data_IF_210352330054
#
_entry.id   IF_210352330054
#
_cell.length_a   1.000
_cell.length_b   1.000
_cell.length_c   1.000
_cell.angle_alpha   90.00
_cell.angle_beta   90.00
_cell.angle_gamma   90.00
#
_symmetry.space_group_name_H-M   'P 1'
#
loop_
_entity.id
_entity.type
_entity.pdbx_description
1 polymer ?
#
# COMPACT_ATOMS: atom_id res chain seq x y z
N UNK A 1 14.48 -8.53 -39.56
CA UNK A 1 13.13 -9.07 -39.01
C UNK A 1 12.65 -7.91 -38.02
N UNK A 2 11.01 -8.02 -38.44
CA UNK A 2 10.50 -6.39 -37.85
C UNK A 2 10.85 -6.85 -35.82
N UNK A 3 11.00 -6.04 -35.56
CA UNK A 3 11.62 -6.55 -33.83
C UNK A 3 9.73 -6.86 -33.71
N UNK A 4 9.74 -7.58 -32.31
CA UNK A 4 8.61 -7.50 -32.05
C UNK A 4 8.18 -6.35 -30.84
N UNK A 5 7.12 -6.40 -30.45
CA UNK A 5 7.15 -4.89 -30.13
C UNK A 5 7.35 -5.02 -28.51
N UNK A 6 7.58 -4.31 -27.81
CA UNK A 6 8.08 -4.18 -26.31
C UNK A 6 6.85 -5.01 -25.17
N UNK A 7 6.90 -5.89 -24.59
CA UNK A 7 5.95 -6.50 -23.34
C UNK A 7 6.22 -6.23 -22.46
N UNK A 8 5.12 -5.64 -21.37
CA UNK A 8 4.79 -5.92 -20.02
C UNK A 8 3.77 -7.08 -19.44
N UNK A 9 4.37 -7.30 -17.86
CA UNK A 9 2.96 -8.11 -17.38
C UNK A 9 3.15 -6.98 -16.21
N UNK A 10 1.65 -7.06 -15.79
CA UNK A 10 1.08 -6.12 -14.87
C UNK A 10 1.27 -7.40 -13.65
N UNK A 11 1.48 -7.29 -12.65
CA UNK A 11 1.58 -8.32 -11.96
C UNK A 11 0.32 -7.96 -11.25
N UNK A 12 -1.09 -8.52 -10.36
CA UNK A 12 -1.96 -8.40 -9.57
C UNK A 12 -2.16 -9.77 -9.34
N UNK A 13 -3.16 -9.79 -8.19
CA UNK A 13 -3.53 -10.65 -7.40
C UNK A 13 -5.28 -11.52 -8.24
N UNK A 14 -5.20 -12.74 -7.30
CA UNK A 14 -6.51 -14.16 -8.20
C UNK A 14 -7.43 -12.93 -7.94
N UNK A 15 -7.73 -12.01 -6.96
CA UNK A 15 -9.20 -11.64 -6.28
C UNK A 15 -9.46 -10.71 -7.28
N UNK A 16 -8.55 -10.14 -8.17
CA UNK A 16 -8.77 -8.97 -9.05
C UNK A 16 -7.59 -9.46 -10.26
N UNK A 17 -7.85 -10.37 -11.15
CA UNK A 17 -7.28 -10.99 -12.37
C UNK A 17 -7.11 -10.07 -13.71
N UNK A 18 -8.06 -8.79 -13.75
CA UNK A 18 -7.82 -8.43 -14.58
C UNK A 18 -7.73 -6.76 -14.43
N UNK A 19 -6.79 -6.76 -13.01
CA UNK A 19 -6.44 -5.34 -12.50
C UNK A 19 -7.40 -4.38 -11.89
N UNK A 20 -7.03 -3.50 -11.39
CA UNK A 20 -8.26 -2.34 -10.82
C UNK A 20 -8.56 -1.55 -12.26
N UNK A 21 -9.76 -1.24 -12.06
CA UNK A 21 -9.95 -0.42 -12.77
C UNK A 21 -9.54 1.06 -13.51
N UNK A 22 -8.62 1.86 -12.09
CA UNK A 22 -7.83 2.71 -12.18
C UNK A 22 -6.93 2.19 -13.30
N UNK A 23 -5.64 1.65 -13.26
CA UNK A 23 -4.78 1.02 -14.58
C UNK A 23 -5.73 0.91 -15.75
N UNK A 24 -6.47 0.94 -16.29
CA UNK A 24 -7.09 0.89 -17.81
C UNK A 24 -6.72 1.92 -18.21
N UNK A 25 -6.38 3.00 -17.94
CA UNK A 25 -5.90 4.25 -18.78
C UNK A 25 -4.55 4.08 -19.31
N UNK A 26 -3.87 3.64 -18.02
CA UNK A 26 -2.35 3.01 -17.94
C UNK A 26 -2.04 2.17 -19.57
N UNK A 27 -2.94 1.18 -19.07
CA UNK A 27 -2.92 0.24 -19.92
C UNK A 27 -2.70 0.22 -21.36
N UNK A 28 -4.33 1.53 -21.77
CA UNK A 28 -4.12 2.13 -23.11
C UNK A 28 -3.22 3.03 -23.50
N UNK A 29 -2.67 3.43 -22.66
CA UNK A 29 -1.11 4.72 -23.25
C UNK A 29 -0.25 3.83 -23.33
N UNK A 30 -0.07 2.51 -22.46
CA UNK A 30 0.71 1.50 -23.31
C UNK A 30 0.62 0.86 -24.54
N UNK A 31 -0.20 0.72 -25.08
CA UNK A 31 -0.50 0.06 -26.05
C UNK A 31 -0.36 1.01 -27.19
N UNK A 32 -1.16 2.61 -27.08
CA UNK A 32 -0.97 3.36 -27.87
C UNK A 32 0.73 3.55 -28.14
N UNK A 33 1.96 3.37 -27.38
CA UNK A 33 2.82 3.78 -27.49
C UNK A 33 3.35 1.98 -28.36
N UNK A 34 2.62 1.77 -28.76
CA UNK A 34 3.42 0.13 -29.34
C UNK A 34 3.75 -0.93 -28.02
N UNK A 35 3.64 -0.80 -26.89
CA UNK A 35 3.84 -1.75 -25.67
C UNK A 35 2.72 -2.75 -25.72
N UNK A 36 2.86 -3.64 -25.76
CA UNK A 36 1.93 -5.25 -25.47
C UNK A 36 2.01 -4.73 -23.90
N UNK A 37 0.68 -4.84 -23.11
CA UNK A 37 0.39 -4.98 -21.68
C UNK A 37 -0.73 -5.83 -21.72
N UNK A 38 -0.14 -6.81 -20.62
CA UNK A 38 -1.00 -8.00 -20.08
C UNK A 38 -1.07 -8.23 -18.60
N UNK A 39 -2.26 -8.74 -17.74
CA UNK A 39 -2.40 -8.83 -16.63
C UNK A 39 -1.79 -10.43 -16.28
N UNK A 40 -1.27 -10.47 -15.40
CA UNK A 40 -0.99 -11.36 -14.95
C UNK A 40 -1.13 -12.13 -12.79
N UNK A 41 -1.11 -13.37 -12.64
CA UNK A 41 -1.80 -13.50 -11.38
C UNK A 41 -0.17 -13.84 -10.71
N UNK A 42 0.20 -12.84 -9.68
CA UNK A 42 1.73 -12.93 -9.69
C UNK A 42 1.95 -14.59 -8.69
N UNK A 43 0.96 -15.05 -7.81
CA UNK A 43 0.96 -16.44 -7.70
C UNK A 43 0.52 -17.65 -8.93
N UNK A 44 0.48 -17.56 -10.02
CA UNK A 44 -0.15 -18.06 -10.74
C UNK A 44 1.49 -19.04 -11.70
N UNK A 45 1.33 -20.91 -11.38
CA UNK A 45 2.86 -21.32 -11.53
C UNK A 45 2.79 -21.33 -13.16
N UNK A 46 1.80 -21.07 -14.17
CA UNK A 46 2.00 -21.14 -15.07
C UNK A 46 2.26 -19.72 -16.04
N UNK A 47 2.71 -18.71 -15.16
CA UNK A 47 3.09 -17.41 -16.20
C UNK A 47 4.26 -17.53 -16.26
N UNK A 48 4.85 -17.44 -17.43
CA UNK A 48 6.64 -17.06 -17.78
C UNK A 48 6.86 -15.77 -17.56
N UNK A 49 7.40 -15.77 -16.22
CA UNK A 49 7.92 -14.25 -16.21
C UNK A 49 9.32 -13.91 -16.93
N UNK A 50 9.56 -14.51 -17.34
CA UNK A 50 11.04 -14.40 -18.39
C UNK A 50 10.76 -14.51 -19.65
N UNK A 51 9.34 -14.21 -20.11
CA UNK A 51 9.39 -13.65 -21.44
C UNK A 51 8.67 -12.44 -21.45
N UNK A 52 9.00 -11.78 -20.72
CA UNK A 52 8.26 -10.07 -20.56
C UNK A 52 9.30 -9.22 -20.31
N UNK A 53 9.62 -8.46 -21.34
CA UNK A 53 10.58 -7.21 -21.39
C UNK A 53 10.60 -6.73 -19.97
N UNK A 54 9.31 -6.51 -19.15
CA UNK A 54 9.52 -5.91 -18.18
C UNK A 54 7.94 -6.71 -17.13
N UNK A 55 8.36 -6.43 -15.84
CA UNK A 55 6.93 -6.76 -15.12
C UNK A 55 6.46 -5.52 -14.04
N UNK A 56 5.90 -5.43 -13.59
CA UNK A 56 5.29 -4.28 -12.67
C UNK A 56 4.17 -4.56 -12.13
N UNK A 57 5.04 -4.62 -10.71
CA UNK A 57 3.54 -4.54 -9.74
C UNK A 57 2.65 -3.59 -9.85
N UNK A 58 1.03 -3.67 -9.59
CA UNK A 58 -0.01 -3.31 -9.82
C UNK A 58 -0.22 -3.43 -8.19
N UNK A 59 -1.46 -4.21 -8.58
CA UNK A 59 -2.48 -4.71 -7.60
C UNK A 59 -2.53 -6.02 -7.39
N UNK A 60 -1.46 -6.52 -6.42
CA UNK A 60 -0.99 -7.83 -5.86
C UNK A 60 -1.09 -7.54 -4.10
N UNK A 61 -2.63 -6.70 -4.06
CA UNK A 61 -2.75 -6.51 -2.83
C UNK A 61 -3.47 -7.40 -1.40
N UNK A 62 -3.30 -8.94 -2.00
CA UNK A 62 -2.71 -10.26 -1.04
C UNK A 62 -2.34 -10.47 -0.70
N UNK A 63 -0.93 -9.44 -1.45
CA UNK A 63 0.63 -9.59 -0.36
C UNK A 63 0.45 -9.43 0.93
N UNK A 64 -0.07 -8.53 1.70
CA UNK A 64 -0.42 -8.27 2.91
C UNK A 64 -0.34 -9.38 3.77
N UNK A 65 -0.96 -10.51 3.37
CA UNK A 65 -1.39 -12.06 4.38
C UNK A 65 -0.44 -12.86 3.66
N UNK A 66 0.53 -12.80 2.48
CA UNK A 66 1.89 -13.78 2.23
C UNK A 66 2.80 -13.24 1.70
N UNK A 67 3.15 -12.33 2.76
CA UNK A 67 4.46 -11.10 2.21
C UNK A 67 5.19 -11.94 1.73
N UNK A 68 5.96 -13.07 2.49
CA UNK A 68 7.07 -14.14 2.21
C UNK A 68 7.04 -14.45 1.37
N UNK A 69 5.76 -15.40 0.78
CA UNK A 69 5.34 -15.85 -0.59
C UNK A 69 5.31 -14.77 -1.71
N UNK A 70 5.02 -13.76 -1.56
CA UNK A 70 5.15 -12.21 -2.23
C UNK A 70 6.83 -12.05 -2.22
N UNK A 71 7.61 -12.01 -1.55
CA UNK A 71 8.48 -11.52 -1.51
C UNK A 71 9.91 -12.62 -2.26
N UNK A 72 9.33 -13.71 -2.11
CA UNK A 72 9.98 -15.27 -2.62
C UNK A 72 9.62 -14.95 -3.81
N UNK A 73 8.48 -14.64 -4.71
CA UNK A 73 8.05 -14.46 -5.79
C UNK A 73 9.02 -13.18 -6.93
N UNK A 74 8.47 -11.99 -6.01
CA UNK A 74 9.34 -11.05 -6.53
C UNK A 74 10.68 -10.94 -6.53
N UNK A 75 11.73 -11.77 -5.76
CA UNK A 75 12.89 -12.72 -6.03
C UNK A 75 13.28 -13.12 -6.87
N UNK A 76 12.07 -14.06 -7.78
CA UNK A 76 12.28 -15.54 -8.68
C UNK A 76 12.02 -14.52 -10.29
N UNK A 77 11.67 -13.12 -9.89
CA UNK A 77 11.08 -12.59 -11.54
C UNK A 77 11.75 -11.46 -11.59
N UNK A 78 12.83 -11.58 -12.94
CA UNK A 78 13.92 -11.28 -13.59
C UNK A 78 14.00 -9.77 -13.49
N UNK A 79 13.11 -9.15 -13.87
CA UNK A 79 13.21 -8.25 -15.03
C UNK A 79 11.67 -7.09 -13.76
N UNK A 80 11.36 -6.98 -12.93
CA UNK A 80 11.06 -6.36 -11.58
C UNK A 80 11.29 -5.10 -11.76
N UNK A 81 10.51 -4.23 -12.34
CA UNK A 81 10.45 -2.87 -12.06
C UNK A 81 11.00 -2.22 -10.97
N UNK A 82 10.38 -2.45 -9.63
CA UNK A 82 10.94 -2.49 -8.29
C UNK A 82 11.83 -3.49 -8.44
N UNK A 83 13.02 -3.29 -7.69
CA UNK A 83 13.46 -4.57 -6.86
C UNK A 83 13.56 -5.00 -5.73
N UNK A 84 13.58 -6.43 -5.49
CA UNK A 84 12.56 -7.36 -4.34
C UNK A 84 12.91 -6.08 -2.74
N UNK A 85 14.05 -5.54 -2.67
CA UNK A 85 14.63 -4.92 -1.75
C UNK A 85 13.75 -4.11 -1.55
N UNK A 86 13.38 -2.95 -2.30
CA UNK A 86 12.73 -1.85 -2.33
C UNK A 86 10.81 -2.19 -1.80
N UNK A 87 10.47 -3.54 -2.46
CA UNK A 87 9.17 -4.30 -2.09
C UNK A 87 9.17 -4.73 -0.73
N UNK A 88 10.38 -5.22 -0.35
CA UNK A 88 10.22 -5.66 1.04
C UNK A 88 10.45 -4.50 1.89
N UNK A 89 11.02 -3.60 1.65
CA UNK A 89 11.15 -2.04 2.74
C UNK A 89 9.80 -1.44 2.57
N UNK A 90 9.12 -1.63 1.08
CA UNK A 90 7.77 -0.73 1.24
C UNK A 90 6.50 -1.46 1.89
N UNK A 91 6.49 -2.61 1.83
CA UNK A 91 5.80 -3.81 2.11
C UNK A 91 5.41 -3.86 4.05
N UNK A 92 6.51 -2.98 4.61
CA UNK A 92 6.20 -2.74 5.70
C UNK A 92 6.15 -1.38 6.32
N UNK A 93 5.29 -0.95 6.87
CA UNK A 93 5.43 0.39 7.36
C UNK A 93 6.43 0.75 8.58
N UNK A 94 7.14 -0.04 9.32
CA UNK A 94 8.20 0.11 9.42
C UNK A 94 9.25 1.30 8.96
N UNK A 95 9.16 1.04 7.67
CA UNK A 95 10.56 2.27 6.84
C UNK A 95 9.81 3.59 7.66
N UNK A 96 8.81 4.23 8.35
CA UNK A 96 8.75 5.57 8.09
C UNK A 96 9.37 5.98 9.47
N UNK A 97 9.88 4.78 10.55
CA UNK A 97 11.14 5.29 11.19
C UNK A 97 12.27 5.43 10.63
N UNK A 98 12.62 5.06 9.92
CA UNK A 98 13.46 5.74 8.49
C UNK A 98 14.06 6.95 8.39
N UNK A 99 12.42 7.35 8.00
CA UNK A 99 12.11 8.41 7.25
C UNK A 99 12.21 9.48 8.29
N UNK A 100 11.52 9.43 9.07
CA UNK A 100 11.55 9.81 10.77
C UNK A 100 13.02 10.10 11.10
N UNK A 101 14.03 9.33 11.31
CA UNK A 101 15.52 9.80 11.57
C UNK A 101 15.87 10.27 10.28
N UNK A 102 15.72 10.61 9.33
CA UNK A 102 16.00 11.50 8.29
C UNK A 102 15.72 12.57 8.04
N UNK A 103 14.92 12.77 8.90
CA UNK A 103 13.79 13.82 9.61
C UNK A 103 12.87 14.32 8.18
N UNK A 104 12.57 13.33 7.89
CA UNK A 104 11.55 13.50 7.01
C UNK A 104 10.03 13.36 7.79
N UNK A 105 9.13 14.53 8.31
CA UNK A 105 7.97 15.21 8.75
C UNK A 105 7.11 13.42 8.66
N UNK A 106 6.89 12.36 9.53
CA UNK A 106 6.01 11.44 9.79
C UNK A 106 4.42 11.78 10.79
N UNK A 107 3.79 10.76 10.81
CA UNK A 107 2.80 11.43 12.32
C UNK A 107 3.23 10.54 13.39
N UNK A 108 3.68 11.38 14.31
CA UNK A 108 4.61 10.40 15.77
C UNK A 108 3.86 9.17 15.80
N UNK A 109 4.53 8.31 16.21
CA UNK A 109 4.31 6.66 15.95
C UNK A 109 4.73 5.76 16.98
N UNK A 110 4.37 5.17 17.91
CA UNK A 110 4.32 4.01 18.57
C UNK A 110 4.19 2.76 18.22
N UNK A 111 5.23 1.75 18.31
CA UNK A 111 5.40 0.57 17.70
C UNK A 111 5.51 -0.38 19.12
N UNK A 112 4.40 -1.37 18.53
CA UNK A 112 4.75 -2.72 19.16
C UNK A 112 5.22 -3.57 18.64
N UNK A 113 6.00 -4.73 19.12
CA UNK A 113 6.43 -6.20 18.52
C UNK A 113 5.25 -7.14 19.26
N UNK A 114 5.11 -8.37 18.81
CA UNK A 114 4.71 -9.45 19.38
C UNK A 114 5.20 -9.54 20.75
N UNK A 115 4.09 -9.88 21.39
CA UNK A 115 4.97 -10.18 23.04
C UNK A 115 4.91 -8.60 23.92
N UNK A 116 5.21 -7.58 23.24
CA UNK A 116 4.98 -6.38 23.88
C UNK A 116 3.92 -5.81 24.10
N UNK A 117 3.56 -5.53 25.76
CA UNK A 117 2.51 -4.92 26.16
C UNK A 117 1.86 -3.82 25.78
N UNK A 118 1.02 -3.40 25.02
CA UNK A 118 0.57 -2.10 24.29
C UNK A 118 0.01 -1.29 25.62
N UNK A 119 0.82 -0.03 25.56
CA UNK A 119 -0.36 1.02 26.66
C UNK A 119 -1.45 1.50 25.72
N UNK A 120 -2.47 2.17 26.38
CA UNK A 120 -3.70 3.19 25.86
C UNK A 120 -3.07 4.13 25.64
N UNK A 121 -3.04 4.40 24.28
CA UNK A 121 -2.49 6.03 24.15
C UNK A 121 -3.59 7.28 24.36
N UNK A 122 -3.02 8.27 24.64
CA UNK A 122 -3.22 9.57 24.89
C UNK A 122 -4.38 10.10 23.73
N UNK A 123 -5.44 10.24 23.68
CA UNK A 123 -6.75 10.59 23.03
C UNK A 123 -6.84 9.56 21.96
N UNK A 124 -7.66 10.38 21.01
CA UNK A 124 -8.40 9.58 19.59
C UNK A 124 -6.71 9.26 19.11
N UNK A 125 -6.98 8.14 18.58
CA UNK A 125 -5.99 7.10 18.15
C UNK A 125 -6.20 6.49 16.41
N UNK A 126 -5.55 5.95 15.88
CA UNK A 126 -5.48 5.02 14.76
C UNK A 126 -4.61 3.75 14.94
N UNK A 127 -5.02 2.28 15.35
CA UNK A 127 -4.43 1.50 15.51
C UNK A 127 -4.43 0.49 14.11
N UNK A 128 -3.02 0.34 13.30
CA UNK A 128 -3.25 -0.76 12.28
C UNK A 128 -1.53 -1.90 12.30
N UNK A 129 -1.65 -2.80 11.88
CA UNK A 129 -0.87 -3.51 11.75
C UNK A 129 0.08 -2.85 10.80
N UNK A 130 1.68 -3.63 10.90
CA UNK A 130 2.53 -2.84 10.31
C UNK A 130 2.93 -3.15 8.56
N UNK A 131 2.36 -4.16 8.30
CA UNK A 131 2.13 -4.94 6.99
C UNK A 131 0.65 -5.24 7.09
N UNK A 132 0.04 -4.33 6.20
CA UNK A 132 -1.08 -4.22 6.11
C UNK A 132 -1.38 -3.70 4.53
N UNK A 133 -2.25 -3.54 3.69
CA UNK A 133 -3.10 -3.03 2.17
C UNK A 133 -4.45 -2.81 2.62
N UNK A 134 -5.06 -1.52 1.82
CA UNK A 134 -6.45 -1.55 1.96
C UNK A 134 -6.97 -1.59 2.96
N UNK A 135 -6.59 -0.24 3.95
CA UNK A 135 -7.15 -0.19 5.14
C UNK A 135 -7.42 -1.13 5.77
N UNK A 136 -6.93 -2.49 5.52
CA UNK A 136 -7.37 -3.98 6.55
C UNK A 136 -6.67 -3.75 7.60
N UNK A 137 -7.32 -3.69 8.63
CA UNK A 137 -7.54 -4.26 10.14
C UNK A 137 -6.54 -3.05 10.93
N UNK A 138 -7.44 -1.78 9.76
CA UNK A 138 -7.19 -0.55 11.00
C UNK A 138 -8.07 0.08 11.03
N UNK A 139 -7.95 0.92 12.44
CA UNK A 139 -9.68 1.40 12.71
C UNK A 139 -8.89 2.45 13.76
N UNK A 140 -9.46 3.61 13.60
CA UNK A 140 -9.71 4.68 14.52
C UNK A 140 -10.19 4.48 15.85
N UNK A 141 -9.95 4.66 16.63
CA UNK A 141 -10.26 4.11 18.10
C UNK A 141 -10.56 6.14 19.08
N UNK A 142 -11.59 6.49 19.22
CA UNK A 142 -11.91 7.63 20.72
C UNK A 142 -11.54 7.35 21.77
N UNK A 143 -12.07 6.07 22.18
CA UNK A 143 -11.75 5.08 23.45
C UNK A 143 -10.25 4.92 22.99
N UNK A 144 -9.73 5.14 24.30
CA UNK A 144 -7.85 5.13 24.52
C UNK A 144 -7.96 3.37 24.80
N UNK A 145 -9.08 2.58 25.44
CA UNK A 145 -9.29 1.02 25.91
C UNK A 145 -9.37 0.23 24.97
N UNK A 146 -10.03 1.00 24.00
CA UNK A 146 -10.74 0.41 22.89
C UNK A 146 -9.29 0.01 21.71
N UNK A 147 -8.63 1.50 21.51
CA UNK A 147 -7.62 1.28 20.77
C UNK A 147 -6.08 0.15 21.25
N UNK A 148 -6.04 0.14 22.92
CA UNK A 148 -5.27 -0.66 23.35
C UNK A 148 -6.09 -2.01 23.00
N UNK A 149 -7.04 -2.82 23.40
CA UNK A 149 -7.73 -3.82 23.26
C UNK A 149 -7.34 -4.64 21.75
N UNK A 150 -7.20 -3.27 20.55
CA UNK A 150 -7.53 -3.29 19.41
C UNK A 150 -6.06 -4.21 19.02
N UNK A 151 -4.36 -2.95 19.58
CA UNK A 151 -3.41 -3.64 19.31
C UNK A 151 -3.47 -4.60 20.12
N UNK A 152 -3.61 -5.12 21.33
CA UNK A 152 -3.59 -6.72 21.74
C UNK A 152 -3.88 -7.45 21.11
N UNK A 153 -4.97 -7.60 20.42
CA UNK A 153 -5.54 -8.59 19.01
C UNK A 153 -4.91 -8.87 17.93
N UNK A 154 -4.06 -7.59 17.48
CA UNK A 154 -3.09 -7.70 16.26
C UNK A 154 -1.78 -8.51 17.08
N UNK A 155 -1.34 -8.15 18.16
CA UNK A 155 0.00 -8.40 18.64
C UNK A 155 -0.42 -10.62 19.19
N UNK A 156 -1.71 -10.22 19.39
CA UNK A 156 -1.65 -12.10 19.97
C UNK A 156 -1.90 -12.99 18.36
N UNK A 157 -1.78 -12.12 17.16
CA UNK A 157 -2.46 -12.91 16.24
C UNK A 157 -0.82 -13.02 15.34
N UNK A 158 -0.45 -12.07 15.99
CA UNK A 158 1.69 -12.11 15.61
C UNK A 158 2.15 -11.05 14.89
N UNK A 159 1.18 -10.21 14.82
CA UNK A 159 1.26 -8.99 13.73
C UNK A 159 2.25 -7.68 14.91
N UNK A 160 3.33 -7.16 13.98
CA UNK A 160 3.14 -5.90 14.49
C UNK A 160 2.51 -4.73 13.91
N UNK A 161 1.87 -4.13 15.43
CA UNK A 161 1.35 -2.91 15.23
C UNK A 161 1.86 -1.85 15.20
N UNK A 162 1.32 -0.76 14.84
CA UNK A 162 1.45 0.73 14.79
C UNK A 162 0.31 1.37 15.10
N UNK A 163 0.72 2.72 16.59
CA UNK A 163 -0.72 3.31 16.97
C UNK A 163 -0.33 4.52 16.94
N UNK A 164 -1.06 5.65 16.12
CA UNK A 164 -0.70 6.95 15.60
C UNK A 164 -1.44 7.81 16.10
N UNK A 165 -1.16 9.14 16.70
CA UNK A 165 -2.82 9.81 16.82
C UNK A 165 -3.60 10.09 15.73
N UNK A 166 -5.10 10.48 15.87
CA UNK A 166 -5.79 10.77 15.01
C UNK A 166 -5.49 11.92 14.75
N UNK A 167 -5.12 12.58 13.49
CA UNK A 167 -5.18 13.94 12.92
C UNK A 167 -6.62 14.64 12.46
N UNK A 168 -7.14 15.43 13.46
CA UNK A 168 -8.29 15.86 13.06
C UNK A 168 -8.35 17.05 11.61
N UNK A 169 -7.38 17.19 11.09
CA UNK A 169 -6.77 17.80 9.77
C UNK A 169 -7.77 17.05 8.84
N UNK A 170 -7.81 15.50 8.36
CA UNK A 170 -8.27 14.49 8.00
C UNK A 170 -9.76 14.57 7.56
N UNK A 171 -10.39 14.84 8.61
CA UNK A 171 -11.79 15.22 8.68
C UNK A 171 -11.99 16.07 7.98
N UNK A 172 -11.62 17.56 7.63
CA UNK A 172 -12.04 18.33 6.88
C UNK A 172 -11.02 18.57 5.93
N UNK A 173 -9.69 18.32 5.03
CA UNK A 173 -8.88 18.49 4.03
C UNK A 173 -8.66 16.95 3.70
N UNK A 174 -9.26 16.02 4.30
CA UNK A 174 -8.33 15.11 3.60
C UNK A 174 -7.29 14.61 3.76
N UNK A 175 -6.49 13.50 3.02
CA UNK A 175 -5.12 13.71 2.75
C UNK A 175 -4.79 14.09 1.25
N UNK A 176 -3.35 14.29 1.31
CA UNK A 176 -2.88 14.49 -0.41
C UNK A 176 -1.98 13.86 -0.74
N UNK A 177 -2.37 12.90 -2.06
CA UNK A 177 -1.21 12.13 -2.46
C UNK A 177 -0.45 12.73 -3.92
N UNK A 178 0.71 12.89 -3.55
CA UNK A 178 1.55 13.22 -5.31
C UNK A 178 1.85 12.14 -5.76
N UNK A 179 1.95 12.10 -6.99
CA UNK A 179 2.62 11.41 -7.78
C UNK A 179 3.79 11.63 -8.42
N UNK A 180 4.81 11.02 -8.34
CA UNK A 180 5.99 11.07 -8.92
C UNK A 180 6.22 10.14 -10.07
N UNK A 181 6.71 10.46 -11.05
CA UNK A 181 6.96 9.33 -12.59
C UNK A 181 8.13 9.75 -12.60
N UNK A 182 9.22 8.83 -12.63
CA UNK A 182 10.57 8.87 -12.83
C UNK A 182 10.66 9.82 -11.60
N UNK A 183 12.08 10.91 -11.79
CA UNK A 183 12.09 11.99 -10.77
C UNK A 183 11.44 13.28 -10.83
N UNK A 184 10.30 13.42 -11.75
CA UNK A 184 9.70 14.62 -12.17
C UNK A 184 8.40 14.62 -10.90
N UNK A 185 7.64 15.02 -10.27
CA UNK A 185 6.58 15.49 -9.97
C UNK A 185 5.58 15.76 -11.41
N UNK A 186 4.29 14.70 -11.08
CA UNK A 186 3.38 14.49 -11.95
C UNK A 186 2.37 15.28 -11.80
N UNK A 187 1.37 14.75 -10.80
CA UNK A 187 0.40 15.72 -10.03
C UNK A 187 0.27 14.91 -8.73
N UNK A 188 -1.21 15.85 -8.52
CA UNK A 188 -1.52 15.79 -7.51
C UNK A 188 -3.16 15.41 -6.73
N UNK A 189 -3.16 14.16 -5.91
CA UNK A 189 -5.13 14.30 -5.87
C UNK A 189 -4.85 14.31 -3.92
N UNK A 190 -6.43 14.52 -3.97
CA UNK A 190 -7.14 14.54 -2.33
C UNK A 190 -7.86 12.50 -2.31
N UNK A 191 -7.54 12.93 -1.15
CA UNK A 191 -8.46 11.76 -0.74
C UNK A 191 -8.91 11.88 0.55
N UNK A 192 -10.41 11.80 0.51
CA UNK A 192 -11.53 11.45 1.62
C UNK A 192 -11.03 11.14 2.52
N UNK A 193 -11.48 11.01 4.08
CA UNK A 193 -11.42 10.63 5.28
C UNK A 193 -11.95 9.07 5.35
N UNK A 194 -10.96 8.46 5.00
CA UNK A 194 -11.24 6.74 4.91
C UNK A 194 -11.85 6.07 6.36
N UNK A 195 -11.22 6.69 7.51
CA UNK A 195 -11.85 6.13 9.22
C UNK A 195 -12.66 7.07 9.61
N UNK A 196 -14.42 5.97 9.73
CA UNK A 196 -15.46 6.89 10.57
C UNK A 196 -15.41 6.19 12.03
N UNK A 197 -15.45 7.33 12.53
CA UNK A 197 -15.39 6.92 14.36
C UNK A 197 -16.30 5.22 14.39
N UNK A 198 -15.97 4.67 14.99
CA UNK A 198 -16.06 3.36 15.62
C UNK A 198 -16.74 2.54 14.36
N UNK A 199 -15.74 2.65 12.92
CA UNK A 199 -16.09 1.60 12.45
C UNK A 199 -15.36 0.30 12.81
N UNK A 200 -15.94 -0.54 12.25
CA UNK A 200 -14.93 -2.31 12.26
C UNK A 200 -14.14 -2.29 11.45
N UNK A 201 -12.86 -2.21 12.15
CA UNK A 201 -11.58 -2.36 11.31
C UNK A 201 -12.49 -3.10 9.48
N UNK A 202 -11.74 -2.23 8.27
CA UNK A 202 -12.05 -3.70 7.30
C UNK A 202 -11.62 -4.66 6.80
N UNK A 203 -12.64 -5.61 6.62
CA UNK A 203 -12.33 -7.07 6.06
C UNK A 203 -12.15 -7.57 4.62
N UNK A 204 -11.86 -6.28 4.06
CA UNK A 204 -12.05 -6.57 2.44
C UNK A 204 -10.96 -6.64 1.51
N UNK A 205 -10.74 -6.83 0.72
CA UNK A 205 -9.38 -6.70 -0.06
C UNK A 205 -9.02 -5.03 0.05
N UNK A 206 -9.55 -3.98 -0.21
CA UNK A 206 -9.66 -2.64 0.06
C UNK A 206 -10.84 -1.86 0.45
N UNK A 207 -10.58 -0.69 1.41
CA UNK A 207 -11.60 0.44 1.42
C UNK A 207 -12.11 0.79 0.11
N UNK A 208 -13.14 1.46 -0.43
CA UNK A 208 -13.50 1.98 -1.40
C UNK A 208 -12.98 4.05 -1.09
N UNK A 209 -11.83 4.54 -1.95
CA UNK A 209 -11.94 5.82 -0.90
C UNK A 209 -12.43 6.69 -2.17
N UNK A 210 -12.97 8.02 -1.78
CA UNK A 210 -12.95 9.19 -2.48
C UNK A 210 -12.10 9.96 -3.12
N UNK A 211 -11.75 9.93 -3.88
CA UNK A 211 -10.71 10.58 -4.71
C UNK A 211 -11.24 11.86 -5.43
N UNK A 212 -10.03 13.17 -5.23
CA UNK A 212 -10.81 14.29 -5.93
C UNK A 212 -9.62 14.94 -6.43
N UNK A 213 -9.72 15.75 -7.30
CA UNK A 213 -8.83 16.40 -8.03
C UNK A 213 -8.35 17.86 -7.03
N UNK A 214 -6.74 18.05 -6.78
CA UNK A 214 -5.90 18.49 -5.80
C UNK A 214 -4.91 18.90 -6.71
N UNK A 215 -4.58 20.40 -6.25
CA UNK A 215 -3.39 20.93 -6.69
C UNK A 215 -1.83 21.10 -5.58
N UNK A 216 -1.07 20.18 -5.50
CA UNK A 216 0.43 20.43 -4.77
C UNK A 216 0.63 21.77 -4.74
N UNK A 217 0.76 21.97 -3.29
CA UNK A 217 1.18 23.77 -2.76
C UNK A 217 3.05 22.85 -2.64
N UNK A 218 4.02 23.96 -2.61
CA UNK A 218 5.06 24.65 -2.96
C UNK A 218 5.90 23.48 -1.28
N UNK A 219 5.09 23.26 -0.49
CA UNK A 219 5.26 22.77 0.99
C UNK A 219 5.57 21.45 0.79
N UNK A 220 4.47 20.97 -0.38
CA UNK A 220 4.12 19.83 -0.41
C UNK A 220 5.16 18.77 -0.95
#
# INVERSE_FOLDING_TARGET
MPRQPASVLLATCAEIPAGHEDDRLGVQALLDLGVRADWAVWDDPRVDWAAADLVVVRSTWDYARRRDEFLGWARSVPRLANPVEVLAWNSDKTYLQELADAGVPVVPTTWYAPGDVPVAPDGESVVKPAISAGARDTGRHADPEAARAHAVSLLDAGRAVMVQPYLHAIDSAGETGLVWMADRFSHAFGKGALLARGTDPAGGLFVREHVSTREATPTE
#
